data_IF_550873657104
#
_entry.id   IF_550873657104
#
_cell.length_a   1.000
_cell.length_b   1.000
_cell.length_c   1.000
_cell.angle_alpha   90.00
_cell.angle_beta   90.00
_cell.angle_gamma   90.00
#
_symmetry.space_group_name_H-M   'P 1'
#
loop_
_entity.id
_entity.type
_entity.pdbx_description
1 polymer ?
#
# COMPACT_ATOMS: atom_id res chain seq x y z
N UNK A 1 18.95 -33.82 21.93
CA UNK A 1 18.82 -32.69 20.96
C UNK A 1 19.20 -31.38 21.75
N UNK A 2 20.25 -31.26 22.30
CA UNK A 2 20.79 -29.80 23.20
C UNK A 2 20.31 -28.27 23.03
N UNK A 3 19.70 -27.94 23.26
CA UNK A 3 19.48 -26.57 23.06
C UNK A 3 20.38 -25.88 22.94
N UNK A 4 21.39 -24.98 22.18
CA UNK A 4 22.35 -24.32 22.32
C UNK A 4 21.55 -22.71 22.85
N UNK A 5 22.22 -22.87 24.28
CA UNK A 5 21.71 -21.28 25.09
C UNK A 5 22.74 -20.48 24.25
N UNK A 6 22.13 -19.04 23.39
CA UNK A 6 22.59 -17.97 22.99
C UNK A 6 22.95 -17.54 24.31
N UNK A 7 24.16 -17.26 24.21
CA UNK A 7 24.68 -16.21 25.54
C UNK A 7 24.98 -14.75 24.97
N UNK A 8 23.80 -14.07 26.04
CA UNK A 8 24.68 -12.25 25.44
C UNK A 8 25.42 -12.10 26.18
N UNK A 9 26.20 -11.41 25.34
CA UNK A 9 27.63 -11.03 26.45
C UNK A 9 27.39 -9.10 26.16
N UNK A 10 26.96 -8.87 27.53
CA UNK A 10 26.68 -7.69 28.42
C UNK A 10 28.40 -7.27 28.37
N UNK A 11 29.00 -6.45 27.27
CA UNK A 11 29.75 -6.02 27.60
C UNK A 11 29.80 -4.31 27.74
N UNK A 12 30.30 -3.90 29.40
CA UNK A 12 30.75 -2.46 29.93
C UNK A 12 30.81 -1.10 29.00
N UNK A 13 30.42 -0.42 28.29
CA UNK A 13 30.44 0.48 27.82
C UNK A 13 30.52 1.61 29.01
N UNK A 14 31.65 1.90 29.33
CA UNK A 14 31.96 3.04 30.37
C UNK A 14 32.32 4.48 29.21
N UNK A 15 31.60 4.99 28.76
CA UNK A 15 31.43 6.31 27.81
C UNK A 15 31.87 7.04 29.40
N UNK A 16 32.72 8.51 29.01
CA UNK A 16 32.95 9.46 29.81
C UNK A 16 32.12 10.21 28.89
N UNK A 17 30.97 10.55 29.70
CA UNK A 17 29.79 11.83 28.98
C UNK A 17 30.86 13.13 28.92
N UNK A 18 31.31 13.34 27.81
CA UNK A 18 31.85 15.32 26.64
C UNK A 18 30.48 15.99 27.05
N UNK A 19 30.66 16.76 27.72
CA UNK A 19 29.60 18.11 27.83
C UNK A 19 28.73 18.41 26.71
N UNK A 20 27.76 18.58 26.34
CA UNK A 20 26.86 18.91 25.41
C UNK A 20 27.55 20.39 24.03
N UNK A 21 28.09 20.04 23.14
CA UNK A 21 28.07 20.68 21.58
C UNK A 21 26.51 20.98 21.70
N UNK A 22 26.22 22.60 22.17
CA UNK A 22 25.19 22.88 21.48
C UNK A 22 25.12 23.03 19.84
N UNK A 23 24.57 22.21 19.34
CA UNK A 23 24.89 22.15 17.47
C UNK A 23 23.39 23.09 17.63
N UNK A 24 23.24 24.09 17.03
CA UNK A 24 21.91 24.80 16.81
C UNK A 24 21.39 23.95 15.61
N UNK A 25 20.37 23.20 16.20
CA UNK A 25 19.87 22.48 14.81
C UNK A 25 18.54 23.72 14.51
N UNK A 26 18.81 23.84 13.12
CA UNK A 26 17.43 24.93 12.44
C UNK A 26 16.78 23.75 12.12
N UNK A 27 15.01 24.07 12.58
CA UNK A 27 14.15 22.96 12.78
C UNK A 27 13.78 22.71 11.21
N UNK A 28 14.32 21.79 11.03
CA UNK A 28 13.80 20.63 9.77
C UNK A 28 12.59 20.05 9.93
N UNK A 29 11.79 20.56 10.71
CA UNK A 29 10.57 19.60 11.09
C UNK A 29 9.68 20.80 10.33
N UNK A 30 9.92 21.48 9.60
CA UNK A 30 9.01 22.09 8.08
C UNK A 30 9.16 21.29 6.74
N UNK A 31 10.11 20.78 6.80
CA UNK A 31 10.70 19.99 5.43
C UNK A 31 10.34 18.80 5.43
N UNK A 32 10.12 18.01 6.75
CA UNK A 32 9.46 16.45 6.88
C UNK A 32 7.99 16.35 6.73
N UNK A 33 7.27 17.30 7.05
CA UNK A 33 5.66 17.47 6.72
C UNK A 33 5.14 17.86 5.43
N UNK A 34 5.98 18.51 5.12
CA UNK A 34 5.71 18.51 3.21
C UNK A 34 6.10 17.45 2.36
N UNK A 35 6.80 16.33 3.10
CA UNK A 35 7.12 15.42 1.99
C UNK A 35 6.40 14.11 2.33
N UNK A 36 5.74 14.29 3.69
CA UNK A 36 4.41 12.77 3.98
C UNK A 36 3.67 12.69 2.98
N UNK A 37 3.20 13.71 2.56
CA UNK A 37 1.56 13.90 2.10
C UNK A 37 1.78 13.96 0.50
N UNK A 38 2.76 13.88 -0.08
CA UNK A 38 2.69 14.49 -1.50
C UNK A 38 2.67 13.18 -2.43
N UNK A 39 3.51 12.15 -2.21
CA UNK A 39 3.83 11.05 -3.08
C UNK A 39 2.50 9.87 -3.51
N UNK A 40 1.70 9.69 -2.81
CA UNK A 40 0.35 8.97 -2.74
C UNK A 40 -0.52 9.11 -3.60
N UNK A 41 -0.65 10.32 -4.01
CA UNK A 41 -2.15 11.18 -4.86
C UNK A 41 -1.21 11.37 -6.58
N UNK A 42 -0.46 11.23 -6.36
CA UNK A 42 0.17 11.70 -8.07
C UNK A 42 0.28 10.82 -9.33
N UNK A 43 0.14 10.02 -9.13
CA UNK A 43 0.13 8.59 -10.47
C UNK A 43 -1.41 8.98 -11.40
N UNK A 44 -2.25 9.30 -10.49
CA UNK A 44 -4.04 9.24 -11.21
C UNK A 44 -4.24 10.60 -11.40
N UNK A 45 -3.20 12.05 -11.06
CA UNK A 45 -3.79 13.28 -11.47
C UNK A 45 -2.64 13.84 -13.47
N UNK A 46 -1.77 12.69 -13.54
CA UNK A 46 -1.33 13.19 -14.64
C UNK A 46 -2.58 13.41 -16.05
N UNK A 47 -3.27 13.00 -15.99
CA UNK A 47 -4.66 13.47 -16.89
C UNK A 47 -5.92 14.13 -16.30
N UNK A 48 -5.58 14.62 -15.09
CA UNK A 48 -7.15 15.72 -15.03
C UNK A 48 -6.84 17.31 -14.98
N UNK A 49 -7.61 17.74 -16.02
CA UNK A 49 -7.91 18.90 -16.22
C UNK A 49 -8.85 19.27 -15.44
N UNK A 50 -9.08 20.69 -14.43
CA UNK A 50 -9.95 20.67 -13.63
C UNK A 50 -10.40 20.11 -12.83
N UNK A 51 -9.82 18.96 -12.30
CA UNK A 51 -10.60 17.74 -11.30
C UNK A 51 -11.78 17.05 -11.94
N UNK A 52 -11.56 16.69 -13.82
CA UNK A 52 -11.94 16.03 -14.27
C UNK A 52 -10.88 15.14 -15.09
N UNK A 53 -11.36 13.68 -15.00
CA UNK A 53 -10.01 13.13 -15.21
C UNK A 53 -10.91 12.85 -17.30
N UNK A 54 -9.76 13.55 -17.91
CA UNK A 54 -10.13 13.40 -19.28
C UNK A 54 -9.25 12.25 -19.87
N UNK A 55 -9.20 11.23 -19.73
CA UNK A 55 -8.76 9.96 -19.89
C UNK A 55 -9.88 9.41 -21.23
N UNK A 56 -10.90 9.74 -20.86
CA UNK A 56 -12.13 9.12 -21.62
C UNK A 56 -12.16 9.91 -22.91
N UNK A 57 -11.33 10.88 -23.11
CA UNK A 57 -10.84 11.66 -24.20
C UNK A 57 -10.18 10.78 -25.48
N UNK A 58 -9.67 9.76 -24.62
CA UNK A 58 -8.69 8.83 -25.57
C UNK A 58 -9.21 7.68 -26.27
N UNK A 59 -10.19 7.02 -25.49
CA UNK A 59 -11.25 5.92 -26.40
C UNK A 59 -12.05 6.62 -27.65
N UNK A 60 -12.35 8.07 -27.33
CA UNK A 60 -13.56 9.00 -28.17
C UNK A 60 -12.57 9.28 -29.37
N UNK A 61 -11.36 9.69 -28.59
CA UNK A 61 -10.58 9.78 -30.41
C UNK A 61 -10.50 8.90 -30.95
N UNK A 62 -9.82 8.49 -30.51
CA UNK A 62 -9.61 6.46 -31.37
C UNK A 62 -10.85 6.15 -31.87
N UNK A 63 -12.03 6.35 -31.78
CA UNK A 63 -13.61 6.05 -32.36
C UNK A 63 -13.52 6.99 -33.48
N UNK A 64 -13.73 8.10 -32.85
CA UNK A 64 -13.81 9.36 -33.99
C UNK A 64 -12.66 8.93 -35.60
N UNK A 65 -11.30 8.62 -35.04
CA UNK A 65 -10.24 8.49 -36.40
C UNK A 65 -10.86 7.13 -36.74
N UNK A 66 -11.07 6.31 -36.12
CA UNK A 66 -11.88 4.70 -36.84
C UNK A 66 -12.64 5.73 -38.07
N UNK A 67 -14.00 5.83 -37.52
CA UNK A 67 -14.72 6.33 -38.01
C UNK A 67 -14.38 7.60 -39.41
N UNK A 68 -13.05 8.12 -39.06
CA UNK A 68 -13.16 9.19 -40.34
C UNK A 68 -12.18 8.37 -41.20
N UNK A 69 -11.35 7.86 -41.00
CA UNK A 69 -10.49 6.69 -41.75
C UNK A 69 -11.39 5.99 -42.41
N UNK A 70 -12.09 5.12 -42.13
CA UNK A 70 -13.11 4.49 -42.85
C UNK A 70 -13.80 5.41 -44.22
N UNK A 71 -13.97 6.47 -43.61
CA UNK A 71 -15.15 7.45 -44.69
C UNK A 71 -13.97 7.92 -45.53
N UNK A 72 -12.99 8.03 -45.34
CA UNK A 72 -11.85 8.73 -46.46
C UNK A 72 -11.19 8.01 -47.17
N UNK A 73 -10.80 6.59 -46.49
CA UNK A 73 -10.36 5.74 -47.19
C UNK A 73 -10.63 4.90 -48.52
N UNK A 74 -11.92 4.63 -48.15
CA UNK A 74 -12.74 3.80 -49.48
C UNK A 74 -12.61 2.92 -49.74
N UNK A 75 -11.81 2.25 -49.48
CA UNK A 75 -11.10 1.01 -50.07
C UNK A 75 -10.42 -0.29 -49.23
N UNK A 76 -10.44 0.13 -48.00
CA UNK A 76 -10.16 -0.73 -46.47
C UNK A 76 -11.51 -0.76 -45.57
N UNK A 77 -11.42 -1.45 -45.34
CA UNK A 77 -12.81 -2.12 -43.97
C UNK A 77 -11.88 -1.79 -42.93
N UNK A 78 -11.75 -0.34 -42.43
CA UNK A 78 -11.21 -0.16 -41.24
C UNK A 78 -12.48 -0.09 -39.82
N UNK A 79 -13.44 -0.03 -40.41
CA UNK A 79 -14.68 -0.10 -39.78
C UNK A 79 -15.02 -0.94 -38.62
N UNK A 80 -14.50 -2.30 -39.06
CA UNK A 80 -13.89 -3.63 -37.87
C UNK A 80 -13.08 -3.18 -36.55
N UNK A 81 -11.93 -2.16 -36.84
CA UNK A 81 -11.55 -1.77 -36.08
C UNK A 81 -11.78 -1.09 -34.57
N UNK A 82 -13.23 -0.63 -34.76
CA UNK A 82 -13.95 -0.39 -33.33
C UNK A 82 -13.76 -0.93 -32.59
N UNK A 83 -13.36 -2.42 -32.46
CA UNK A 83 -13.79 -3.38 -31.77
C UNK A 83 -12.51 -3.20 -30.38
N UNK A 84 -11.50 -1.95 -31.00
CA UNK A 84 -10.19 -1.87 -29.91
C UNK A 84 -10.97 -0.99 -28.96
N UNK A 85 -11.89 0.29 -29.34
CA UNK A 85 -12.58 0.93 -28.78
C UNK A 85 -12.94 0.46 -27.46
N UNK A 86 -13.71 -0.22 -26.98
CA UNK A 86 -13.45 -0.68 -25.69
C UNK A 86 -12.90 -1.73 -24.70
N UNK A 87 -12.00 -1.55 -25.89
CA UNK A 87 -10.79 -2.90 -25.21
C UNK A 87 -9.65 -1.43 -24.89
N UNK A 88 -9.58 -0.46 -25.25
CA UNK A 88 -8.98 0.97 -24.77
C UNK A 88 -9.39 1.52 -23.70
N UNK A 89 -10.81 1.43 -23.62
CA UNK A 89 -11.54 2.29 -22.68
C UNK A 89 -11.72 1.25 -21.04
N UNK A 90 -12.10 0.13 -21.47
CA UNK A 90 -11.32 -1.11 -20.35
C UNK A 90 -10.25 -0.67 -19.59
N UNK A 91 -8.88 -0.38 -20.18
CA UNK A 91 -7.79 -0.37 -19.77
C UNK A 91 -7.84 1.23 -18.83
N UNK A 92 -8.36 2.50 -19.20
CA UNK A 92 -8.63 3.68 -18.70
C UNK A 92 -9.80 3.78 -17.67
N UNK A 93 -11.15 3.47 -18.57
CA UNK A 93 -12.16 3.87 -17.73
C UNK A 93 -12.65 3.06 -16.73
N UNK A 94 -13.85 3.36 -16.08
CA UNK A 94 -14.53 2.47 -15.09
C UNK A 94 -15.58 1.14 -16.05
N UNK A 95 -16.30 0.85 -15.46
CA UNK A 95 -16.87 -0.87 -15.64
C UNK A 95 -17.88 -0.19 -16.87
N UNK A 96 -18.63 0.96 -16.47
CA UNK A 96 -19.49 1.78 -17.21
C UNK A 96 -19.54 3.22 -18.11
N UNK A 97 -18.01 3.11 -17.93
CA UNK A 97 -17.31 3.67 -19.27
C UNK A 97 -17.31 3.07 -20.43
N UNK A 98 -16.91 1.61 -19.90
CA UNK A 98 -16.50 0.66 -20.54
C UNK A 98 -17.58 0.21 -21.68
N UNK A 99 -18.76 0.10 -20.97
CA UNK A 99 -19.67 0.12 -21.40
C UNK A 99 -20.53 0.64 -22.80
N UNK A 100 -20.46 2.64 -22.22
CA UNK A 100 -21.25 3.14 -22.73
C UNK A 100 -20.10 3.74 -24.01
N UNK A 101 -19.01 2.89 -24.03
CA UNK A 101 -17.78 2.84 -25.12
C UNK A 101 -18.52 1.55 -26.32
N UNK A 102 -18.90 0.68 -24.99
CA UNK A 102 -18.56 -0.97 -26.04
C UNK A 102 -20.67 -0.54 -26.88
N UNK A 103 -20.86 0.21 -26.39
CA UNK A 103 -22.31 0.41 -27.18
C UNK A 103 -22.59 1.53 -28.19
N UNK A 104 -21.46 2.33 -28.41
CA UNK A 104 -21.63 3.34 -28.68
C UNK A 104 -20.44 2.99 -30.25
N UNK A 105 -19.60 1.90 -29.72
CA UNK A 105 -18.82 1.04 -30.88
C UNK A 105 -19.82 0.29 -31.90
N UNK A 106 -20.81 -0.14 -30.93
CA UNK A 106 -21.45 -1.08 -32.02
C UNK A 106 -22.36 -0.20 -32.86
N UNK A 107 -22.69 0.66 -32.54
CA UNK A 107 -23.96 1.79 -32.62
C UNK A 107 -23.52 2.59 -33.79
N UNK A 108 -22.02 2.96 -33.61
CA UNK A 108 -21.14 2.94 -34.93
C UNK A 108 -20.66 2.75 -36.15
N UNK A 109 -20.82 1.21 -35.65
CA UNK A 109 -20.35 0.35 -36.39
C UNK A 109 -22.08 -0.16 -37.44
N UNK A 110 -22.72 -0.45 -36.41
CA UNK A 110 -24.30 -0.70 -37.47
C UNK A 110 -24.82 0.42 -38.53
N UNK A 111 -24.29 2.14 -38.00
CA UNK A 111 -24.81 2.97 -38.62
C UNK A 111 -23.92 3.22 -39.90
N UNK A 112 -22.70 2.53 -39.77
CA UNK A 112 -21.56 2.80 -41.06
C UNK A 112 -22.30 1.67 -41.81
N UNK A 113 -22.56 0.35 -41.70
CA UNK A 113 -22.72 -0.89 -42.19
C UNK A 113 -24.38 -0.73 -42.88
N UNK A 114 -25.23 0.43 -42.61
CA UNK A 114 -26.53 0.99 -43.19
C UNK A 114 -26.11 1.90 -43.97
N UNK A 115 -25.24 2.80 -43.69
CA UNK A 115 -25.11 4.17 -44.43
C UNK A 115 -24.44 3.79 -45.92
N UNK A 116 -23.32 2.60 -46.14
CA UNK A 116 -22.56 2.38 -47.07
C UNK A 116 -23.15 0.63 -47.58
N UNK A 117 -24.64 0.55 -48.58
CA UNK A 117 -24.86 -0.69 -48.17
C UNK A 117 -24.32 -1.37 -49.47
N UNK A 118 -23.17 -0.94 -50.21
CA UNK A 118 -22.50 -1.37 -51.35
C UNK A 118 -21.29 -2.29 -50.66
N UNK A 119 -21.06 -2.52 -49.42
CA UNK A 119 -20.11 -3.69 -48.94
C UNK A 119 -21.03 -5.21 -48.69
N UNK A 120 -20.93 -5.62 -49.67
CA UNK A 120 -21.55 -7.24 -48.92
C UNK A 120 -20.83 -8.01 -48.38
N UNK A 121 -19.58 -7.92 -47.61
CA UNK A 121 -18.97 -8.50 -46.97
C UNK A 121 -18.34 -8.39 -45.45
N UNK A 122 -19.07 -7.19 -44.97
CA UNK A 122 -18.68 -6.50 -43.83
C UNK A 122 -19.88 -7.59 -42.54
N UNK A 123 -20.95 -7.25 -43.15
CA UNK A 123 -22.15 -7.83 -42.58
C UNK A 123 -22.13 -8.67 -41.32
N UNK A 124 -22.60 -9.72 -40.54
CA UNK A 124 -22.82 -10.18 -39.35
C UNK A 124 -21.78 -10.71 -38.95
N UNK A 125 -20.52 -10.92 -39.73
CA UNK A 125 -19.44 -11.03 -39.07
C UNK A 125 -18.11 -10.44 -38.07
N UNK A 126 -18.43 -8.87 -39.12
CA UNK A 126 -17.96 -7.78 -38.29
C UNK A 126 -18.88 -7.24 -36.91
N UNK A 127 -20.15 -6.92 -37.18
CA UNK A 127 -20.74 -6.95 -35.79
C UNK A 127 -20.58 -7.77 -34.70
N UNK A 128 -20.70 -9.32 -34.90
CA UNK A 128 -20.23 -10.58 -33.81
C UNK A 128 -19.01 -10.04 -33.28
N UNK A 129 -17.97 -9.50 -33.92
CA UNK A 129 -16.90 -9.33 -33.41
C UNK A 129 -16.77 -8.00 -32.51
N UNK A 130 -16.99 -6.51 -32.76
CA UNK A 130 -17.20 -5.92 -32.12
C UNK A 130 -18.59 -5.90 -30.69
N UNK A 131 -19.68 -6.97 -30.80
CA UNK A 131 -20.49 -7.04 -29.80
C UNK A 131 -19.68 -7.87 -28.70
N UNK A 132 -18.92 -9.10 -29.42
CA UNK A 132 -18.08 -9.99 -28.54
C UNK A 132 -16.78 -9.70 -27.57
N UNK A 133 -16.30 -8.46 -28.39
CA UNK A 133 -15.24 -7.92 -28.36
C UNK A 133 -15.01 -6.57 -27.10
N UNK A 134 -16.62 -6.00 -27.12
CA UNK A 134 -17.45 -4.82 -26.08
C UNK A 134 -17.65 -5.83 -24.54
N UNK A 135 -17.83 -7.11 -25.20
CA UNK A 135 -18.49 -7.63 -23.72
C UNK A 135 -17.42 -8.35 -23.54
N UNK A 136 -16.15 -8.61 -24.32
CA UNK A 136 -14.87 -9.06 -23.03
C UNK A 136 -13.74 -7.77 -22.76
N UNK A 137 -14.46 -6.61 -22.70
CA UNK A 137 -13.97 -5.52 -22.75
C UNK A 137 -14.41 -5.24 -21.04
N UNK A 138 -15.84 -5.22 -21.49
CA UNK A 138 -16.31 -4.55 -19.89
C UNK A 138 -16.56 -6.09 -18.72
N UNK A 139 -16.30 -7.25 -19.10
CA UNK A 139 -15.44 -8.28 -18.09
C UNK A 139 -14.58 -8.01 -17.69
N UNK A 140 -13.52 -7.95 -18.67
CA UNK A 140 -12.19 -7.56 -18.20
C UNK A 140 -11.86 -6.00 -17.22
N UNK A 141 -12.68 -4.94 -17.74
CA UNK A 141 -13.12 -3.79 -16.63
C UNK A 141 -13.50 -4.39 -15.01
N UNK A 142 -14.59 -5.60 -15.18
CA UNK A 142 -15.03 -6.03 -14.24
C UNK A 142 -13.93 -5.79 -13.03
N UNK A 143 -13.23 -7.08 -14.16
CA UNK A 143 -11.89 -7.94 -12.89
C UNK A 143 -10.97 -7.00 -12.51
N UNK A 144 -10.75 -6.15 -13.25
CA UNK A 144 -9.42 -4.91 -13.12
C UNK A 144 -10.23 -4.27 -11.96
N UNK A 145 -11.25 -3.23 -12.16
CA UNK A 145 -12.12 -2.52 -11.21
C UNK A 145 -12.30 -3.42 -10.00
N UNK A 146 -12.66 -4.71 -9.63
CA UNK A 146 -12.75 -5.45 -8.30
C UNK A 146 -11.27 -5.64 -8.04
N UNK A 147 -10.24 -6.28 -8.43
CA UNK A 147 -8.75 -6.37 -8.22
C UNK A 147 -8.28 -4.96 -7.61
N UNK A 148 -8.27 -3.40 -8.17
CA UNK A 148 -8.30 -2.62 -7.38
C UNK A 148 -8.45 -2.15 -6.19
N UNK A 149 -10.06 -2.13 -6.02
CA UNK A 149 -10.56 -2.17 -4.94
C UNK A 149 -10.46 -3.14 -3.33
N UNK A 150 -10.31 -4.21 -4.51
CA UNK A 150 -9.68 -5.49 -2.94
C UNK A 150 -8.38 -5.04 -2.20
N UNK A 151 -7.64 -4.38 -3.13
CA UNK A 151 -6.13 -3.90 -2.88
C UNK A 151 -5.88 -2.87 -1.90
N UNK A 152 -6.85 -1.70 -2.67
CA UNK A 152 -7.41 -0.34 -1.57
C UNK A 152 -8.15 -0.84 0.17
N UNK A 153 -8.58 -1.88 -0.18
CA UNK A 153 -9.46 -2.34 1.08
C UNK A 153 -8.13 -2.59 1.86
N UNK A 154 -7.76 -3.81 1.28
CA UNK A 154 -6.60 -4.46 2.04
C UNK A 154 -5.72 -3.88 3.15
N UNK A 155 -4.95 -1.91 2.19
CA UNK A 155 -4.25 -1.18 2.46
C UNK A 155 -4.90 -0.86 3.57
N UNK A 156 -6.47 0.16 3.41
CA UNK A 156 -6.90 0.54 4.41
C UNK A 156 -6.98 -0.28 6.01
N UNK A 157 -7.41 -1.68 5.83
CA UNK A 157 -7.20 -2.62 7.36
C UNK A 157 -5.78 -2.37 7.71
N UNK A 158 -4.45 -2.73 6.63
CA UNK A 158 -3.03 -2.76 7.08
C UNK A 158 -3.16 -1.44 8.01
N UNK A 159 -3.18 0.21 7.32
CA UNK A 159 -3.17 1.33 7.64
C UNK A 159 -3.95 1.52 9.25
N UNK A 160 -5.22 1.36 9.32
CA UNK A 160 -5.86 0.83 10.58
C UNK A 160 -5.43 0.33 11.61
N UNK A 161 -5.37 -0.75 11.21
CA UNK A 161 -4.27 -1.98 12.38
C UNK A 161 -2.98 -1.43 12.79
N UNK A 162 -1.98 -0.93 11.61
CA UNK A 162 -0.76 -0.02 12.21
C UNK A 162 -0.58 0.82 13.17
N UNK A 163 -2.09 1.93 12.50
CA UNK A 163 -2.15 2.96 13.54
C UNK A 163 -2.72 2.51 15.16
N UNK A 164 -3.45 1.67 15.44
CA UNK A 164 -3.85 0.63 16.06
C UNK A 164 -3.23 0.83 17.50
N UNK A 165 -1.95 -0.37 16.51
CA UNK A 165 -0.46 -1.02 17.35
C UNK A 165 0.45 0.39 17.74
N UNK A 166 0.88 1.18 16.33
CA UNK A 166 1.45 1.95 17.14
C UNK A 166 1.23 3.70 16.90
N UNK A 167 1.37 3.91 18.93
CA UNK A 167 1.05 5.11 18.72
C UNK A 167 1.19 6.11 18.37
N UNK A 168 0.30 7.14 18.02
CA UNK A 168 1.10 8.86 17.48
C UNK A 168 1.87 8.95 19.34
N UNK A 169 3.07 9.59 18.68
CA UNK A 169 3.59 10.13 19.72
C UNK A 169 3.67 11.89 19.99
N UNK A 170 3.38 12.35 20.71
CA UNK A 170 3.46 13.62 21.01
C UNK A 170 4.42 14.40 21.09
N UNK A 171 4.69 15.90 20.29
CA UNK A 171 5.92 16.30 20.25
C UNK A 171 6.39 16.64 21.93
N UNK A 172 7.54 16.44 22.56
CA UNK A 172 8.06 16.21 23.77
C UNK A 172 7.40 14.91 24.49
N UNK A 173 7.17 13.92 23.60
CA UNK A 173 6.86 13.35 24.80
C UNK A 173 7.63 12.21 26.04
N UNK A 174 7.41 11.87 26.98
CA UNK A 174 8.64 11.86 27.58
C UNK A 174 9.63 12.53 28.65
N UNK A 175 9.56 13.77 27.71
CA UNK A 175 10.44 14.97 28.10
C UNK A 175 11.69 14.87 27.02
N UNK A 176 11.60 14.21 26.24
CA UNK A 176 12.63 13.93 24.45
C UNK A 176 12.01 14.79 23.56
N UNK A 177 13.12 15.30 22.91
CA UNK A 177 12.76 16.29 21.54
C UNK A 177 12.97 14.69 20.89
N UNK A 178 11.87 14.43 19.78
CA UNK A 178 11.84 13.04 18.96
C UNK A 178 11.17 13.40 17.67
N UNK A 179 11.68 12.97 16.77
CA UNK A 179 11.33 12.98 15.17
C UNK A 179 10.75 11.60 14.96
N UNK A 180 9.62 10.89 14.93
CA UNK A 180 9.09 9.62 14.31
C UNK A 180 8.57 9.74 13.00
N UNK A 181 9.51 8.56 12.38
CA UNK A 181 9.04 8.50 10.42
C UNK A 181 8.43 7.31 9.99
N UNK A 182 7.86 6.69 9.97
CA UNK A 182 7.55 5.03 9.39
C UNK A 182 7.33 5.50 7.86
N UNK A 183 8.49 4.40 7.29
CA UNK A 183 8.39 4.47 5.72
C UNK A 183 8.21 3.24 5.25
N UNK A 184 7.03 3.19 4.54
CA UNK A 184 6.92 1.44 4.47
C UNK A 184 7.39 1.35 3.02
N UNK A 185 8.59 0.72 3.11
CA UNK A 185 9.20 0.41 2.20
C UNK A 185 8.62 -0.41 0.94
N UNK A 186 7.06 -1.00 0.79
CA UNK A 186 6.33 -1.40 -0.39
C UNK A 186 5.41 -0.48 -0.71
N UNK A 187 4.99 -0.47 -1.68
CA UNK A 187 3.72 0.26 -2.45
C UNK A 187 2.72 -0.81 -2.38
N UNK A 188 2.56 -2.38 -2.26
CA UNK A 188 1.86 -2.69 -2.49
C UNK A 188 1.16 -3.46 -0.89
N UNK A 189 0.85 -2.61 -0.10
CA UNK A 189 0.62 -2.82 1.14
C UNK A 189 0.94 -3.83 2.45
N UNK A 190 1.91 -4.49 2.30
CA UNK A 190 2.11 -5.38 3.32
C UNK A 190 3.35 -4.21 4.25
N UNK A 191 2.15 -4.43 5.77
CA UNK A 191 2.72 -4.38 6.69
C UNK A 191 4.00 -4.74 6.77
N UNK A 192 4.70 -3.95 7.66
CA UNK A 192 6.40 -4.77 8.11
C UNK A 192 6.05 -4.84 9.27
N UNK A 193 6.99 -5.31 10.08
CA UNK A 193 7.49 -5.79 11.39
C UNK A 193 7.62 -4.64 12.43
N UNK A 194 8.22 -3.86 11.49
CA UNK A 194 8.75 -2.76 12.55
C UNK A 194 7.58 -1.70 13.71
N UNK A 195 8.56 -1.87 14.98
CA UNK A 195 7.97 -1.27 15.92
C UNK A 195 8.41 -0.24 16.74
N UNK A 196 7.86 0.44 17.05
CA UNK A 196 8.54 1.90 18.27
C UNK A 196 7.79 2.29 18.95
N UNK A 197 7.53 2.77 20.23
CA UNK A 197 7.50 3.20 21.23
C UNK A 197 8.28 4.05 22.39
N UNK A 198 7.78 5.20 22.71
CA UNK A 198 8.29 5.80 24.33
C UNK A 198 7.41 5.59 25.34
N UNK A 199 7.99 5.18 26.77
CA UNK A 199 7.34 5.32 27.31
C UNK A 199 7.80 6.07 29.12
N UNK A 200 7.30 7.22 29.01
CA UNK A 200 7.83 7.71 30.44
C UNK A 200 7.04 6.96 31.51
N UNK A 201 8.54 6.88 32.73
CA UNK A 201 7.80 6.04 33.79
C UNK A 201 8.47 6.79 34.83
N UNK A 202 8.48 6.10 36.04
CA UNK A 202 8.62 6.58 37.88
C UNK A 202 10.37 6.20 37.24
N UNK A 203 11.06 5.42 36.42
CA UNK A 203 12.43 5.08 36.78
C UNK A 203 12.76 6.09 34.95
N UNK A 204 12.59 7.06 34.49
CA UNK A 204 12.98 7.51 33.52
C UNK A 204 12.06 7.56 32.16
N UNK A 205 12.48 8.00 31.21
CA UNK A 205 11.76 7.36 29.87
C UNK A 205 12.56 6.64 29.22
N UNK A 206 11.75 5.30 28.45
CA UNK A 206 12.21 4.67 27.54
C UNK A 206 12.13 4.19 26.59
N UNK A 207 12.69 4.22 25.37
CA UNK A 207 12.55 3.98 24.38
C UNK A 207 13.11 2.83 23.56
N UNK A 208 11.89 2.12 22.91
CA UNK A 208 11.97 0.95 22.25
C UNK A 208 12.05 1.35 20.69
N UNK A 209 12.95 0.27 19.72
CA UNK A 209 12.56 0.55 18.32
C UNK A 209 13.16 -1.14 17.98
N UNK A 210 12.43 -1.61 17.35
CA UNK A 210 12.55 -3.18 17.06
C UNK A 210 12.14 -3.44 15.09
N UNK A 211 12.43 -4.71 14.98
CA UNK A 211 11.77 -5.18 13.78
C UNK A 211 11.32 -6.31 13.81
N UNK A 212 9.89 -7.23 13.67
CA UNK A 212 9.40 -8.59 13.38
C UNK A 212 9.86 -9.12 12.25
N UNK A 213 10.38 -10.37 12.19
CA UNK A 213 10.43 -10.91 10.92
C UNK A 213 9.56 -11.58 10.21
N UNK A 214 9.57 -10.53 8.72
CA UNK A 214 8.35 -11.26 8.11
C UNK A 214 7.72 -10.00 7.64
N UNK A 215 6.63 -10.25 6.56
CA UNK A 215 5.42 -8.96 6.62
C UNK A 215 3.77 -9.42 7.08
N UNK A 216 3.07 -8.77 6.99
CA UNK A 216 1.69 -9.03 7.05
C UNK A 216 1.10 -9.11 8.65
N UNK A 217 -0.14 -9.74 8.77
CA UNK A 217 -0.46 -9.66 9.93
C UNK A 217 -0.16 -10.21 11.26
N UNK A 218 0.47 -11.55 11.00
CA UNK A 218 1.60 -12.13 11.83
C UNK A 218 2.69 -11.44 12.49
N UNK A 219 3.38 -10.22 11.55
CA UNK A 219 4.51 -9.79 12.11
C UNK A 219 3.42 -8.17 13.05
N UNK A 220 2.42 -7.97 12.38
CA UNK A 220 2.12 -7.06 12.88
C UNK A 220 1.27 -7.74 14.89
N UNK A 221 0.83 -8.29 14.63
CA UNK A 221 0.38 -9.30 16.25
C UNK A 221 1.54 -9.49 16.84
N UNK A 222 2.94 -9.59 16.45
CA UNK A 222 3.64 -10.11 17.44
C UNK A 222 4.17 -8.73 18.02
N UNK A 223 4.49 -7.76 16.42
CA UNK A 223 4.85 -6.19 17.36
C UNK A 223 4.01 -5.78 18.34
N UNK A 224 2.53 -6.01 18.14
CA UNK A 224 1.51 -5.21 19.02
C UNK A 224 1.69 -6.42 20.34
N UNK A 225 2.19 -7.54 20.35
CA UNK A 225 2.15 -8.13 21.65
C UNK A 225 3.49 -7.77 22.72
N UNK A 226 4.66 -7.69 21.62
CA UNK A 226 5.84 -6.64 22.56
C UNK A 226 5.68 -5.32 23.03
N UNK A 227 4.65 -4.51 22.45
CA UNK A 227 4.32 -3.30 22.57
C UNK A 227 3.79 -2.90 23.71
N UNK A 228 2.55 -4.17 23.62
CA UNK A 228 1.91 -3.92 25.02
C UNK A 228 2.85 -4.61 26.14
N UNK A 229 3.60 -5.44 26.34
CA UNK A 229 4.59 -5.64 27.73
C UNK A 229 5.43 -4.91 27.50
N UNK A 230 5.85 -3.72 26.62
CA UNK A 230 7.10 -3.16 26.90
C UNK A 230 6.39 -2.08 27.39
N UNK A 231 5.26 -1.68 27.10
CA UNK A 231 4.92 -0.52 27.92
C UNK A 231 4.27 -0.47 29.25
N UNK A 232 4.18 -1.77 29.67
CA UNK A 232 3.61 -2.18 31.06
C UNK A 232 4.67 -2.31 31.81
N UNK A 233 6.37 -3.35 31.00
CA UNK A 233 7.43 -3.55 32.13
C UNK A 233 8.33 -2.09 32.28
N UNK A 234 8.42 -1.33 30.84
CA UNK A 234 8.99 -0.23 30.99
C UNK A 234 8.52 0.65 32.05
N UNK A 235 7.30 1.00 32.37
CA UNK A 235 6.54 1.53 33.50
C UNK A 235 7.05 1.19 34.76
N UNK A 236 7.22 0.23 35.37
CA UNK A 236 6.98 -0.99 36.29
C UNK A 236 8.68 -1.11 37.08
N UNK A 237 9.06 -1.50 35.99
CA UNK A 237 10.41 -2.09 35.93
C UNK A 237 11.38 -1.13 36.75
N UNK A 238 12.74 -1.10 37.29
CA UNK A 238 13.58 -0.28 37.74
C UNK A 238 14.68 -0.42 36.59
N UNK A 239 14.78 -1.56 35.89
CA UNK A 239 16.16 -1.71 35.46
C UNK A 239 15.70 -2.40 33.67
N UNK A 240 16.51 -2.22 32.72
CA UNK A 240 16.16 -2.06 31.06
C UNK A 240 16.90 -3.89 31.06
N UNK A 241 17.30 -4.61 31.69
CA UNK A 241 17.62 -6.21 31.64
C UNK A 241 16.49 -6.70 32.12
N UNK A 242 16.02 -6.66 33.31
CA UNK A 242 14.54 -6.89 33.33
C UNK A 242 13.24 -6.69 32.48
N UNK A 243 13.23 -5.53 31.64
CA UNK A 243 12.37 -5.15 30.73
C UNK A 243 12.91 -6.16 29.13
N UNK A 244 13.83 -5.72 28.77
CA UNK A 244 14.34 -6.98 27.91
C UNK A 244 13.58 -8.53 28.22
N UNK A 245 14.37 -9.21 29.60
CA UNK A 245 13.54 -10.51 29.65
C UNK A 245 12.14 -10.99 30.03
N UNK A 246 11.36 -9.91 30.21
CA UNK A 246 10.02 -9.66 29.95
C UNK A 246 9.90 -9.68 28.10
N UNK A 247 10.52 -8.96 27.83
CA UNK A 247 9.81 -9.04 26.16
C UNK A 247 10.31 -10.28 25.71
N UNK A 248 11.55 -10.82 26.03
CA UNK A 248 11.92 -12.31 25.48
C UNK A 248 10.63 -13.30 25.97
N UNK A 249 10.59 -13.67 26.85
CA UNK A 249 9.62 -14.11 27.66
C UNK A 249 8.32 -14.10 27.10
N UNK A 250 7.81 -12.71 26.79
CA UNK A 250 6.38 -12.44 25.73
C UNK A 250 7.14 -13.55 24.40
N UNK A 251 7.77 -12.81 23.79
CA UNK A 251 8.37 -13.49 22.31
C UNK A 251 8.00 -14.69 22.49
N UNK A 252 8.46 -15.89 23.46
CA UNK A 252 8.18 -17.24 24.16
C UNK A 252 7.49 -17.58 24.03
N UNK A 253 6.34 -16.97 24.79
CA UNK A 253 4.92 -17.28 25.00
C UNK A 253 3.97 -17.17 23.73
N UNK A 254 4.14 -16.19 22.84
CA UNK A 254 3.42 -15.63 21.85
C UNK A 254 3.63 -16.67 20.38
N UNK A 255 4.88 -16.92 20.52
CA UNK A 255 5.11 -18.33 19.05
C UNK A 255 4.31 -20.04 20.00
N UNK A 256 4.53 -19.66 21.41
CA UNK A 256 3.84 -21.16 21.53
C UNK A 256 2.59 -20.91 21.92
N UNK A 257 1.44 -20.09 21.44
CA UNK A 257 0.03 -19.84 21.47
C UNK A 257 0.20 -19.88 19.85
N UNK A 258 0.91 -19.29 18.91
CA UNK A 258 0.50 -19.35 17.27
C UNK A 258 0.92 -20.63 16.93
N UNK A 259 2.10 -21.52 17.27
CA UNK A 259 2.22 -22.85 16.92
C UNK A 259 0.52 -23.86 17.19
N UNK A 260 0.06 -23.31 18.79
CA UNK A 260 -1.06 -24.19 19.54
C UNK A 260 -2.22 -23.94 18.45
N UNK A 261 -2.26 -22.53 17.83
CA UNK A 261 -3.28 -22.72 16.58
C UNK A 261 -2.66 -23.08 15.53
N UNK A 262 -1.98 -23.68 14.82
CA UNK A 262 -1.41 -24.75 13.92
C UNK A 262 -1.09 -23.48 12.31
N UNK A 263 -0.44 -22.39 13.23
CA UNK A 263 -0.25 -21.95 12.02
C UNK A 263 1.35 -21.72 11.90
N UNK A 264 1.88 -21.10 10.87
CA UNK A 264 2.87 -21.68 10.28
C UNK A 264 3.81 -20.70 10.31
N UNK A 265 3.63 -19.35 10.82
CA UNK A 265 4.52 -18.30 11.21
C UNK A 265 4.72 -18.13 12.52
N UNK A 266 4.84 -19.61 13.62
CA UNK A 266 5.18 -19.39 15.22
C UNK A 266 7.11 -19.30 15.27
N UNK A 267 7.62 -19.38 14.10
CA UNK A 267 9.11 -19.27 14.28
C UNK A 267 9.91 -18.24 14.11
N UNK A 268 8.74 -16.78 13.98
CA UNK A 268 9.27 -15.70 13.57
C UNK A 268 10.40 -15.04 14.67
N UNK A 269 11.28 -14.23 14.95
CA UNK A 269 12.01 -13.78 16.38
C UNK A 269 11.57 -11.97 15.48
N UNK A 270 12.41 -11.48 16.66
CA UNK A 270 12.25 -9.88 16.67
C UNK A 270 13.73 -9.11 17.16
N UNK A 271 14.19 -8.35 16.31
CA UNK A 271 15.22 -7.93 16.86
C UNK A 271 14.81 -6.37 17.23
N UNK A 272 15.33 -5.98 18.54
CA UNK A 272 15.08 -4.59 19.20
C UNK A 272 16.32 -3.79 19.94
N UNK A 273 16.05 -2.78 19.90
CA UNK A 273 16.94 -1.73 20.89
C UNK A 273 16.49 -1.21 22.00
N UNK A 274 16.86 -1.17 23.17
CA UNK A 274 16.10 -0.43 24.08
C UNK A 274 16.91 0.27 24.80
N UNK A 275 16.53 1.47 25.32
CA UNK A 275 17.29 2.85 25.54
C UNK A 275 16.60 3.56 27.17
N UNK A 276 17.25 3.60 27.97
CA UNK A 276 16.73 4.15 29.00
C UNK A 276 17.71 5.47 29.17
N UNK A 277 16.54 6.89 29.42
CA UNK A 277 17.35 8.10 29.58
C UNK A 277 16.39 8.64 30.54
N UNK A 278 17.16 8.89 32.13
CA UNK A 278 17.36 9.02 33.28
C UNK A 278 17.15 10.71 33.16
#
# INVERSE_FOLDING_TARGET
>A
MRARRGRVSLGPVRGRVRQPVRARWRPLGRLVHAAGQGDAVSRHQLLSVRGRSVAWLFPLVLLVGITAGDITTGAFEIISWTVLVPGVAAAICGVWGTAAFGVLAVVVYVMADTVWQHREETGLPGLVLVVLGSLIAVVAAAFRVGGERRMLHMRDIADTTRRTVLRPLPVGFGGLDHAAVYLSADSEARVGGDFYDIQPGPHGTRVLVGDVQGKGLGAVETAAALLGTFREAAYHEPDLATVAERLETRMVRHRRHTAGLGRSDGDRFATAVLIGVS
#
